data_IF_614464062813
#
_entry.id   IF_614464062813
#
_cell.length_a   1.000
_cell.length_b   1.000
_cell.length_c   1.000
_cell.angle_alpha   90.00
_cell.angle_beta   90.00
_cell.angle_gamma   90.00
#
_symmetry.space_group_name_H-M   'P 1'
#
loop_
_entity.id
_entity.type
_entity.pdbx_description
1 polymer ?
#
# COMPACT_ATOMS: atom_id res chain seq x y z
N UNK A 1 -15.99 -11.17 10.38
CA UNK A 1 -16.73 -9.85 9.59
C UNK A 1 -15.77 -8.84 9.35
N UNK A 2 -14.54 -8.73 9.31
CA UNK A 2 -13.81 -7.74 9.65
C UNK A 2 -13.70 -7.30 7.75
N UNK A 3 -14.12 -7.66 7.30
CA UNK A 3 -13.95 -7.68 5.83
C UNK A 3 -14.81 -6.48 4.87
N UNK A 4 -15.68 -6.36 5.37
CA UNK A 4 -16.92 -5.49 4.53
C UNK A 4 -16.82 -4.13 5.24
N UNK A 5 -16.23 -3.78 6.82
CA UNK A 5 -15.97 -2.30 6.86
C UNK A 5 -15.23 -1.76 6.55
N UNK A 6 -13.77 -2.62 5.89
CA UNK A 6 -12.54 -1.53 5.90
C UNK A 6 -12.73 -1.44 4.21
N UNK A 7 -13.31 -2.05 3.53
CA UNK A 7 -14.34 -1.70 1.64
C UNK A 7 -15.12 -0.09 2.20
N UNK A 8 -15.82 -0.10 2.84
CA UNK A 8 -16.53 1.65 3.05
C UNK A 8 -15.51 2.47 3.27
N UNK A 9 -14.88 2.44 4.15
CA UNK A 9 -14.33 3.49 4.99
C UNK A 9 -13.05 3.89 4.07
N UNK A 10 -12.39 3.23 2.63
CA UNK A 10 -11.20 3.48 1.93
C UNK A 10 -11.91 4.40 0.51
N UNK A 11 -12.97 3.49 0.64
CA UNK A 11 -13.54 4.44 -0.71
C UNK A 11 -13.85 5.59 -0.43
N UNK A 12 -14.56 6.04 0.62
CA UNK A 12 -14.96 7.19 1.30
C UNK A 12 -14.13 8.16 1.13
N UNK A 13 -12.88 7.57 1.81
CA UNK A 13 -12.28 8.92 1.80
C UNK A 13 -11.40 9.29 0.67
N UNK A 14 -10.93 7.95 -0.69
CA UNK A 14 -10.95 8.53 -1.83
C UNK A 14 -11.60 9.36 -2.59
N UNK A 15 -12.77 8.75 -2.09
CA UNK A 15 -13.82 10.06 -3.00
C UNK A 15 -13.68 11.47 -2.49
N UNK A 16 -13.52 11.21 -0.67
CA UNK A 16 -13.33 13.09 -0.60
C UNK A 16 -12.42 13.68 -0.46
N UNK A 17 -11.02 12.37 -0.68
CA UNK A 17 -10.11 13.01 -1.57
C UNK A 17 -9.74 13.73 -2.98
N UNK A 18 -10.72 12.68 -3.61
CA UNK A 18 -10.96 13.07 -5.38
C UNK A 18 -12.05 14.70 -5.19
N UNK A 19 -12.82 14.68 -4.26
CA UNK A 19 -13.96 15.55 -4.52
C UNK A 19 -13.00 16.97 -4.00
N UNK A 20 -12.27 16.89 -3.27
CA UNK A 20 -11.71 17.56 -2.28
C UNK A 20 -10.94 18.41 -3.82
N UNK A 21 -9.59 17.48 -4.26
CA UNK A 21 -9.05 17.86 -5.29
C UNK A 21 -9.69 18.57 -6.33
N UNK A 22 -10.76 18.17 -6.92
CA UNK A 22 -11.60 18.78 -7.77
C UNK A 22 -12.33 20.18 -7.26
N UNK A 23 -12.47 20.33 -5.77
CA UNK A 23 -12.88 21.51 -5.66
C UNK A 23 -11.59 22.48 -4.85
N UNK A 24 -10.28 22.26 -4.80
CA UNK A 24 -9.52 23.03 -4.33
C UNK A 24 -8.94 23.93 -6.03
N UNK A 25 -8.85 23.27 -6.91
CA UNK A 25 -8.46 23.32 -7.93
C UNK A 25 -8.70 24.70 -8.70
N UNK A 26 -9.67 25.70 -7.90
CA UNK A 26 -10.61 26.90 -8.64
C UNK A 26 -9.99 27.86 -8.25
N UNK A 27 -8.85 28.84 -8.21
CA UNK A 27 -8.80 30.10 -8.06
C UNK A 27 -7.65 30.15 -8.77
N UNK A 28 -7.31 31.02 -10.06
CA UNK A 28 -7.95 32.17 -11.02
C UNK A 28 -7.04 31.81 -12.29
N UNK A 29 -8.41 32.50 -13.30
CA UNK A 29 -8.02 32.85 -14.43
C UNK A 29 -7.19 32.91 -15.32
N UNK A 30 -7.48 32.80 -16.91
CA UNK A 30 -8.31 33.49 -17.77
C UNK A 30 -8.28 32.39 -18.97
N UNK A 31 -9.27 32.35 -19.90
CA UNK A 31 -9.06 32.66 -21.27
C UNK A 31 -9.60 30.75 -21.81
N UNK A 32 -10.54 31.02 -22.87
CA UNK A 32 -11.73 30.03 -23.70
C UNK A 32 -10.74 28.81 -24.45
N UNK A 33 -11.47 28.10 -24.59
CA UNK A 33 -11.74 27.24 -25.85
C UNK A 33 -11.28 25.56 -25.65
N UNK A 34 -12.49 24.94 -26.69
CA UNK A 34 -12.95 23.41 -26.00
C UNK A 34 -11.87 22.29 -26.25
N UNK A 35 -11.70 21.27 -25.93
CA UNK A 35 -11.56 19.61 -26.61
C UNK A 35 -9.74 19.09 -26.48
N UNK A 36 -9.59 18.84 -25.40
CA UNK A 36 -8.10 17.88 -25.45
C UNK A 36 -9.14 16.26 -24.33
N UNK A 37 -8.98 15.83 -25.09
CA UNK A 37 -9.02 13.86 -24.73
C UNK A 37 -7.75 13.88 -23.71
N UNK A 38 -8.06 13.79 -22.84
CA UNK A 38 -7.60 13.31 -21.42
C UNK A 38 -6.20 12.24 -22.41
N UNK A 39 -5.15 12.54 -22.45
CA UNK A 39 -4.49 11.31 -22.83
C UNK A 39 -4.59 11.00 -21.58
N UNK A 40 -4.45 9.42 -21.81
CA UNK A 40 -3.96 8.50 -20.97
C UNK A 40 -2.45 8.70 -20.36
N UNK A 41 -2.54 9.15 -18.86
CA UNK A 41 -1.25 9.59 -19.03
C UNK A 41 -0.29 7.89 -18.49
N UNK A 42 0.78 7.49 -18.95
CA UNK A 42 1.74 6.32 -18.64
C UNK A 42 1.72 6.00 -17.25
N UNK A 43 1.63 5.18 -16.62
CA UNK A 43 1.70 4.50 -15.73
C UNK A 43 2.54 4.64 -15.04
N UNK A 44 2.63 5.69 -13.75
CA UNK A 44 3.67 6.09 -12.73
C UNK A 44 4.58 4.74 -12.69
N UNK A 45 5.82 4.77 -12.62
CA UNK A 45 6.48 3.60 -11.58
C UNK A 45 6.27 3.68 -10.44
N UNK A 46 5.75 2.50 -9.60
CA UNK A 46 6.06 2.40 -8.12
C UNK A 46 7.11 2.48 -8.05
N UNK A 47 7.33 3.52 -6.90
CA UNK A 47 8.71 3.14 -6.54
C UNK A 47 8.95 1.98 -5.52
N UNK A 48 10.52 1.05 -5.33
CA UNK A 48 10.83 0.57 -4.16
C UNK A 48 11.91 1.08 -3.50
N UNK A 49 11.77 0.50 -1.79
CA UNK A 49 13.11 0.52 -1.32
C UNK A 49 13.57 -0.65 -1.29
N UNK A 50 14.82 -0.71 -1.33
CA UNK A 50 15.29 -2.15 -0.97
C UNK A 50 16.14 -2.41 0.29
N UNK A 51 15.76 -3.47 1.07
CA UNK A 51 16.28 -3.29 2.52
C UNK A 51 17.61 -4.13 2.13
N UNK A 52 18.27 -4.03 3.65
CA UNK A 52 19.89 -4.48 3.60
C UNK A 52 19.71 -6.16 2.59
N UNK A 53 18.99 -7.11 2.58
CA UNK A 53 19.45 -8.19 2.27
C UNK A 53 19.17 -7.84 0.83
N UNK A 54 18.56 -7.23 0.50
CA UNK A 54 18.73 -6.88 -1.49
C UNK A 54 17.09 -7.06 -2.03
N UNK A 55 16.24 -7.80 -1.11
CA UNK A 55 14.51 -7.58 -0.95
C UNK A 55 14.06 -6.31 -1.61
N UNK A 56 12.97 -6.26 -2.25
CA UNK A 56 12.09 -5.04 -2.98
C UNK A 56 10.84 -5.12 -2.00
N UNK A 57 10.81 -3.86 -1.53
CA UNK A 57 9.37 -3.39 -0.41
C UNK A 57 8.74 -2.18 -1.58
N UNK A 58 7.21 -2.74 -1.93
CA UNK A 58 6.63 -1.55 -2.64
C UNK A 58 5.58 -1.64 -1.79
N UNK A 59 5.39 -0.02 -2.12
CA UNK A 59 4.22 0.37 -1.07
C UNK A 59 3.13 1.04 -2.03
N UNK A 60 1.60 0.85 -2.14
CA UNK A 60 0.67 1.59 -3.25
C UNK A 60 -0.06 2.63 -1.91
N UNK A 61 0.19 3.68 -2.97
CA UNK A 61 0.24 4.95 -2.26
C UNK A 61 -2.23 5.42 -2.36
N UNK A 62 -2.65 4.49 -3.72
CA UNK A 62 -3.78 5.09 -3.70
C UNK A 62 -4.43 3.15 -3.77
N UNK A 63 -5.98 3.08 -4.47
CA UNK A 63 -6.47 2.23 -4.37
C UNK A 63 -5.95 1.34 -6.04
N UNK A 64 -5.68 2.02 -6.51
CA UNK A 64 -4.93 1.70 -8.03
C UNK A 64 -3.63 1.25 -7.80
N UNK A 65 -2.75 1.74 -7.03
CA UNK A 65 -1.63 1.27 -6.91
C UNK A 65 -1.65 -0.04 -6.08
N UNK A 66 -2.18 -0.15 -4.91
CA UNK A 66 -2.54 -0.96 -3.82
C UNK A 66 -2.90 -2.07 -5.15
N UNK A 67 -3.61 -1.83 -5.85
CA UNK A 67 -4.26 -3.14 -6.81
C UNK A 67 -2.78 -3.49 -7.30
N UNK A 68 -2.16 -2.52 -8.47
CA UNK A 68 -0.78 -2.91 -9.35
C UNK A 68 0.02 -3.46 -8.22
N UNK A 69 0.68 -2.82 -6.61
CA UNK A 69 1.70 -3.85 -6.32
C UNK A 69 0.94 -4.81 -6.06
N UNK A 70 0.05 -5.63 -5.58
CA UNK A 70 -0.75 -6.58 -5.32
C UNK A 70 -0.71 -7.77 -6.12
N UNK A 71 -1.55 -6.97 -7.61
CA UNK A 71 -1.74 -8.00 -8.26
C UNK A 71 -0.75 -8.13 -9.46
N UNK A 72 0.12 -7.10 -9.99
CA UNK A 72 0.57 -6.87 -10.92
C UNK A 72 2.37 -6.70 -10.52
N UNK A 73 2.42 -6.45 -9.57
CA UNK A 73 3.94 -6.66 -9.59
C UNK A 73 3.88 -7.91 -8.28
N UNK A 74 3.55 -7.97 -7.43
CA UNK A 74 3.29 -9.43 -6.74
C UNK A 74 3.61 -10.67 -7.16
N UNK A 75 4.90 -11.61 -6.88
CA UNK A 75 4.42 -12.93 -7.44
C UNK A 75 3.87 -13.45 -6.08
N UNK A 76 3.21 -15.30 -6.45
CA UNK A 76 2.42 -15.84 -5.36
C UNK A 76 3.11 -16.46 -4.13
N UNK A 77 4.54 -16.16 -4.22
CA UNK A 77 5.68 -16.62 -2.53
C UNK A 77 5.53 -15.44 -2.23
N UNK A 78 5.85 -13.97 -3.15
CA UNK A 78 5.83 -12.45 -2.12
C UNK A 78 5.39 -12.62 -0.73
N UNK A 79 5.31 -11.87 -0.05
CA UNK A 79 4.73 -11.53 1.13
C UNK A 79 4.05 -9.96 0.88
N UNK A 80 2.45 -9.99 1.34
CA UNK A 80 1.46 -8.87 1.45
C UNK A 80 1.36 -8.64 2.96
N UNK A 81 1.54 -7.30 3.27
CA UNK A 81 1.35 -6.72 4.44
C UNK A 81 -0.06 -5.87 4.31
N UNK A 82 -0.28 -5.58 5.28
CA UNK A 82 -1.43 -4.34 5.25
C UNK A 82 -2.34 -4.04 7.12
N UNK A 83 -2.04 -2.83 7.17
CA UNK A 83 -2.79 -2.54 8.94
C UNK A 83 -3.80 -2.83 9.07
N UNK A 84 -3.98 -4.14 9.78
CA UNK A 84 -5.42 -5.08 10.39
C UNK A 84 -6.44 -3.86 10.78
N UNK A 85 -7.90 -4.16 10.73
CA UNK A 85 -8.82 -3.19 10.42
C UNK A 85 -8.87 -1.76 10.49
N UNK A 86 -7.66 -1.29 9.71
CA UNK A 86 -7.87 0.17 9.22
C UNK A 86 -7.67 0.20 7.79
N UNK A 87 -8.17 1.58 7.11
CA UNK A 87 -7.79 1.66 6.33
C UNK A 87 -6.15 2.34 5.79
N UNK A 88 -5.64 1.60 4.75
CA UNK A 88 -4.14 1.90 4.37
C UNK A 88 -3.73 1.15 3.02
N UNK A 89 -2.25 1.51 3.31
CA UNK A 89 -1.57 0.88 1.77
C UNK A 89 -1.27 -0.30 2.15
N UNK A 90 -1.36 -1.09 0.59
CA UNK A 90 -0.85 -2.56 0.50
C UNK A 90 0.82 -2.29 0.16
N UNK A 91 1.67 -3.08 1.51
CA UNK A 91 2.86 -3.31 1.25
C UNK A 91 3.34 -4.87 0.93
N UNK A 92 4.36 -4.63 0.15
CA UNK A 92 4.65 -5.86 -0.43
C UNK A 92 6.05 -6.21 -0.59
N UNK A 93 6.07 -7.15 -0.01
CA UNK A 93 7.81 -7.88 -0.14
C UNK A 93 8.02 -8.46 -0.74
N UNK A 94 9.07 -8.01 -2.18
CA UNK A 94 9.49 -9.14 -3.54
C UNK A 94 10.66 -9.66 -2.67
N UNK A 95 11.19 -11.25 -2.73
CA UNK A 95 12.07 -11.93 -2.68
C UNK A 95 13.17 -12.03 -3.39
N UNK A 96 14.06 -11.52 -3.58
CA UNK A 96 15.32 -11.56 -4.77
C UNK A 96 16.05 -13.26 -4.23
N UNK A 97 15.40 -14.01 -3.85
CA UNK A 97 15.57 -15.64 -3.63
C UNK A 97 13.98 -16.20 -3.12
N UNK A 98 13.32 -16.82 -3.73
CA UNK A 98 12.24 -18.07 -3.08
C UNK A 98 13.42 -18.45 -2.23
N UNK A 99 13.20 -17.70 -0.73
CA UNK A 99 13.20 -17.96 0.71
C UNK A 99 12.09 -19.07 1.05
N UNK A 100 12.86 -20.77 1.30
CA UNK A 100 12.09 -21.53 2.43
C UNK A 100 11.45 -21.14 3.55
N UNK A 101 12.23 -19.53 3.90
CA UNK A 101 11.66 -18.89 5.39
C UNK A 101 11.92 -17.37 4.65
N UNK A 102 11.20 -16.42 5.41
CA UNK A 102 10.77 -15.20 5.13
C UNK A 102 11.92 -14.74 5.81
N UNK A 103 12.59 -13.35 5.59
CA UNK A 103 13.57 -12.53 6.42
C UNK A 103 12.53 -11.75 7.33
N UNK A 104 12.54 -11.53 8.59
CA UNK A 104 11.99 -11.27 9.58
C UNK A 104 12.02 -9.90 9.29
N UNK A 105 13.12 -9.26 9.10
CA UNK A 105 13.63 -8.24 9.19
C UNK A 105 13.04 -7.44 8.13
N UNK A 106 13.02 -7.90 6.87
CA UNK A 106 12.38 -7.12 5.88
C UNK A 106 10.79 -7.32 5.98
N UNK A 107 10.46 -7.90 7.00
CA UNK A 107 8.80 -8.58 7.07
C UNK A 107 8.67 -7.36 8.56
N UNK A 108 9.21 -7.08 9.13
CA UNK A 108 9.49 -6.24 9.84
C UNK A 108 9.43 -4.52 9.44
N UNK A 109 10.43 -4.51 8.55
CA UNK A 109 10.02 -2.87 8.15
C UNK A 109 9.27 -3.00 6.83
N UNK A 110 9.04 -3.57 6.60
CA UNK A 110 7.37 -3.72 5.91
C UNK A 110 6.30 -3.67 6.53
N UNK A 111 6.10 -4.00 7.46
CA UNK A 111 4.96 -3.88 8.54
C UNK A 111 5.06 -2.26 9.15
N UNK A 112 6.57 -2.33 9.71
CA UNK A 112 6.24 -0.81 9.95
C UNK A 112 5.97 0.28 8.55
N UNK A 113 5.91 0.06 7.78
CA UNK A 113 5.35 0.91 6.26
C UNK A 113 4.08 0.89 6.32
N UNK A 114 3.56 0.14 6.56
CA UNK A 114 2.50 -0.41 6.26
C UNK A 114 1.42 0.35 7.25
N UNK A 115 2.08 0.15 9.02
CA UNK A 115 1.59 1.33 9.81
C UNK A 115 1.67 2.38 9.47
N UNK A 116 2.33 3.37 9.05
CA UNK A 116 2.80 4.24 8.68
C UNK A 116 2.01 4.73 7.57
N UNK A 117 1.47 4.13 6.66
CA UNK A 117 0.83 4.71 5.96
C UNK A 117 -0.71 4.29 5.49
N UNK A 118 -0.97 3.64 7.03
CA UNK A 118 -2.60 3.76 7.44
C UNK A 118 -3.36 5.05 8.37
N UNK A 119 -3.93 4.59 8.18
CA UNK A 119 -4.79 5.93 9.48
C UNK A 119 -4.30 5.62 10.83
N UNK A 120 -4.02 4.44 11.37
CA UNK A 120 -3.44 4.32 12.92
C UNK A 120 -1.83 4.74 12.82
N UNK A 121 -1.77 5.43 11.82
CA UNK A 121 -0.01 5.74 11.48
C UNK A 121 0.63 6.85 13.13
N UNK A 122 -0.26 7.12 13.74
CA UNK A 122 -0.20 8.06 15.31
C UNK A 122 0.29 7.21 16.56
N UNK A 123 -0.68 5.89 16.07
CA UNK A 123 -0.96 4.99 16.73
C UNK A 123 1.16 4.64 17.79
N UNK A 124 0.98 4.22 19.32
CA UNK A 124 2.49 3.98 19.53
C UNK A 124 2.77 2.47 19.23
N UNK A 125 1.33 1.28 18.70
CA UNK A 125 1.91 0.24 18.24
C UNK A 125 0.19 0.00 17.26
N UNK A 126 0.85 -0.43 16.31
CA UNK A 126 -0.23 -1.25 15.44
C UNK A 126 -0.04 -2.77 15.18
N UNK A 127 -1.28 -3.33 14.77
CA UNK A 127 -1.28 -4.51 14.34
C UNK A 127 -1.48 -4.34 12.88
N UNK A 128 -0.69 -5.29 12.14
CA UNK A 128 -0.57 -5.62 10.77
C UNK A 128 -0.66 -6.92 10.52
N UNK A 129 -1.32 -7.32 9.29
CA UNK A 129 -1.36 -8.44 9.06
C UNK A 129 -0.52 -8.73 7.85
N UNK A 130 0.10 -9.93 7.88
CA UNK A 130 1.19 -10.78 7.03
C UNK A 130 0.40 -11.92 6.45
N UNK A 131 0.07 -11.71 5.29
CA UNK A 131 0.12 -12.94 4.48
C UNK A 131 0.82 -13.70 3.10
N UNK A 132 1.04 -14.72 2.39
CA UNK A 132 1.70 -14.38 1.02
C UNK A 132 0.39 -14.03 0.18
N UNK A 133 1.32 -13.47 -0.89
CA UNK A 133 0.08 -13.05 -1.89
C UNK A 133 -0.40 -13.80 -2.57
N UNK A 134 -0.14 -14.93 -2.60
CA UNK A 134 -1.28 -16.18 -3.03
C UNK A 134 -2.50 -16.26 -2.31
N UNK A 135 -2.48 -15.79 -1.13
CA UNK A 135 -3.92 -15.95 -0.39
C UNK A 135 -4.63 -14.57 -0.58
N UNK A 136 -4.60 -13.64 -1.03
CA UNK A 136 -4.93 -12.17 -1.62
C UNK A 136 -5.43 -12.42 -2.58
N UNK A 137 -7.09 -12.13 -3.02
CA UNK A 137 -8.28 -12.04 -3.60
C UNK A 137 -8.70 -10.56 -3.45
N UNK A 138 -8.67 -10.20 -5.14
CA UNK A 138 -9.63 -9.30 -5.48
C UNK A 138 -11.18 -9.40 -5.09
N UNK A 139 -12.23 -8.32 -4.40
CA UNK A 139 -13.33 -8.92 -4.26
C UNK A 139 -14.04 -8.36 -5.36
N UNK A 140 -14.68 -9.17 -6.15
CA UNK A 140 -15.24 -9.08 -7.38
C UNK A 140 -16.69 -7.71 -7.35
N UNK A 141 -16.38 -6.63 -7.77
CA UNK A 141 -17.69 -5.60 -8.50
C UNK A 141 -17.05 -4.26 -7.13
N UNK A 142 -16.16 -4.71 -6.46
CA UNK A 142 -15.91 -3.91 -5.76
C UNK A 142 -14.53 -2.23 -6.46
N UNK A 143 -14.35 -1.58 -5.63
CA UNK A 143 -13.42 -0.70 -6.27
C UNK A 143 -11.98 -0.95 -6.33
N UNK A 144 -11.03 -0.47 -6.97
CA UNK A 144 -9.18 -0.65 -6.70
C UNK A 144 -8.77 -0.80 -5.26
N UNK A 145 -7.92 -1.28 -4.91
CA UNK A 145 -7.68 -2.23 -3.99
C UNK A 145 -7.85 -2.96 -2.69
N UNK A 146 -9.22 -3.29 -3.58
CA UNK A 146 -10.30 -3.62 -2.39
C UNK A 146 -9.88 -5.60 -2.34
N UNK A 147 -9.47 -6.19 -1.64
CA UNK A 147 -9.23 -7.73 -1.27
C UNK A 147 -10.14 -8.23 0.04
N UNK A 148 -10.01 -9.14 -0.06
CA UNK A 148 -10.12 -10.23 1.16
C UNK A 148 -8.75 -11.10 1.04
N UNK A 149 -8.36 -11.61 1.84
CA UNK A 149 -6.85 -12.38 2.08
C UNK A 149 -7.35 -13.72 3.54
N UNK A 150 -6.61 -14.40 3.53
CA UNK A 150 -6.90 -15.52 4.23
C UNK A 150 -5.37 -16.03 5.02
N UNK A 151 -5.25 -17.03 5.78
CA UNK A 151 -3.94 -17.57 6.52
C UNK A 151 -2.89 -16.67 6.78
N UNK A 152 -3.49 -15.44 7.28
CA UNK A 152 -2.48 -13.99 7.84
C UNK A 152 -2.48 -14.95 9.07
N UNK A 153 -0.81 -14.09 9.73
CA UNK A 153 -0.44 -13.68 10.78
C UNK A 153 -0.70 -12.18 11.20
N UNK A 154 -0.61 -12.37 12.70
CA UNK A 154 -0.93 -10.75 12.92
C UNK A 154 0.55 -10.16 13.81
N UNK A 155 1.42 -8.93 13.41
CA UNK A 155 2.38 -8.84 14.54
C UNK A 155 2.04 -6.73 14.48
N UNK A 156 2.65 -7.08 15.53
CA UNK A 156 2.50 -5.44 16.11
C UNK A 156 4.12 -4.86 15.65
N UNK A 157 3.85 -3.64 15.34
CA UNK A 157 4.82 -2.84 15.05
C UNK A 157 5.06 -1.50 15.38
N UNK A 158 5.70 -0.82 15.45
CA UNK A 158 5.62 0.70 15.36
C UNK A 158 5.54 1.48 14.23
N UNK A 159 4.93 2.60 13.81
CA UNK A 159 4.73 3.12 12.36
C UNK A 159 6.25 3.65 12.25
N UNK A 160 6.79 3.61 11.43
CA UNK A 160 8.18 4.18 10.70
C UNK A 160 8.16 4.39 9.26
N UNK A 161 8.73 5.85 9.08
CA UNK A 161 8.18 6.66 7.62
C UNK A 161 9.80 5.79 6.74
N UNK A 162 9.59 6.17 5.39
CA UNK A 162 10.35 5.72 4.58
C UNK A 162 12.29 6.02 5.18
N UNK A 163 12.50 7.42 5.13
CA UNK A 163 13.09 8.28 5.19
C UNK A 163 13.92 7.64 6.65
N UNK A 164 13.39 7.62 7.63
CA UNK A 164 14.12 6.93 8.50
C UNK A 164 14.63 5.57 8.40
N UNK A 165 13.67 4.44 7.92
CA UNK A 165 14.16 3.31 7.67
C UNK A 165 15.53 3.23 6.23
N UNK A 166 15.50 4.30 5.94
CA UNK A 166 16.40 4.90 5.06
C UNK A 166 17.84 5.14 5.74
N UNK A 167 18.11 5.93 6.49
CA UNK A 167 18.63 6.35 7.50
C UNK A 167 19.62 5.77 8.26
N UNK A 168 18.93 4.04 8.77
CA UNK A 168 18.73 3.01 9.62
C UNK A 168 20.08 2.09 8.74
N UNK A 169 19.30 1.79 7.18
CA UNK A 169 19.91 1.06 6.18
C UNK A 169 21.23 1.63 6.22
N UNK A 170 21.78 2.69 6.39
CA UNK A 170 23.00 3.86 5.60
C UNK A 170 24.13 3.37 6.47
N UNK A 171 23.76 3.27 8.26
CA UNK A 171 24.70 2.99 9.31
C UNK A 171 25.35 1.30 9.37
N UNK A 172 24.45 0.61 8.94
CA UNK A 172 25.29 -0.59 9.29
C UNK A 172 25.70 -1.14 7.90
#
# INVERSE_FOLDING_TARGET
RVQAEQAEGFAAIETLRQEFEEHSGGRQSVGERPGSRSKKQAPRKIASLTEASGNAIFIGRSGRENDQVTFDIGGAEDTWLHARGVPGSHVLVRWLRPADDEDEGAVETAAALAAHYSQSRTAGLVEVDVTRRKNVRKIKGAGPGMVTYRNERTIAVRPEDEASLRAANRLG
#
